data_IF_143003491091
#
_entry.id   IF_143003491091
#
_cell.length_a   1.000
_cell.length_b   1.000
_cell.length_c   1.000
_cell.angle_alpha   90.00
_cell.angle_beta   90.00
_cell.angle_gamma   90.00
#
_symmetry.space_group_name_H-M   'P 1'
#
loop_
_entity.id
_entity.type
_entity.pdbx_description
1 polymer ?
#
# COMPACT_ATOMS: atom_id res chain seq x y z
N UNK A 1 42.52 -58.85 -60.13
CA UNK A 1 42.96 -57.56 -59.45
C UNK A 1 41.44 -56.82 -59.21
N UNK A 2 41.23 -55.71 -58.54
CA UNK A 2 39.49 -54.95 -58.19
C UNK A 2 38.60 -55.81 -58.36
N UNK A 3 37.39 -55.83 -57.49
CA UNK A 3 36.42 -56.76 -57.23
C UNK A 3 35.48 -55.10 -57.69
N UNK A 4 34.33 -55.14 -58.45
CA UNK A 4 33.41 -54.54 -58.85
C UNK A 4 32.11 -55.60 -58.75
N UNK A 5 31.86 -54.74 -57.90
CA UNK A 5 30.15 -55.39 -57.63
C UNK A 5 29.32 -54.94 -57.36
N UNK A 6 27.91 -54.97 -57.89
CA UNK A 6 26.92 -53.87 -58.68
C UNK A 6 26.21 -53.24 -57.85
N UNK A 7 25.94 -51.88 -57.98
CA UNK A 7 24.85 -50.97 -56.83
C UNK A 7 23.50 -51.50 -57.43
N UNK A 8 23.11 -51.99 -56.32
CA UNK A 8 21.21 -52.38 -55.89
C UNK A 8 20.72 -51.44 -54.95
N UNK A 9 19.76 -50.39 -56.17
CA UNK A 9 19.23 -49.45 -54.91
C UNK A 9 18.16 -49.93 -54.77
N UNK A 10 17.41 -50.14 -53.00
CA UNK A 10 16.37 -50.43 -52.71
C UNK A 10 16.03 -49.66 -51.71
N UNK A 11 15.03 -48.52 -52.35
CA UNK A 11 14.96 -48.26 -51.18
C UNK A 11 13.81 -48.47 -50.31
N UNK A 12 13.78 -47.95 -48.88
CA UNK A 12 12.98 -47.96 -47.83
C UNK A 12 12.67 -47.08 -47.70
N UNK A 13 11.23 -46.49 -47.20
CA UNK A 13 11.07 -45.06 -46.88
C UNK A 13 11.31 -45.15 -44.86
N UNK A 14 11.84 -44.10 -44.70
CA UNK A 14 11.82 -44.03 -43.34
C UNK A 14 10.74 -42.99 -42.98
N UNK A 15 10.11 -43.51 -42.32
CA UNK A 15 8.69 -42.52 -41.58
C UNK A 15 9.67 -42.13 -40.13
N UNK A 16 10.33 -40.17 -40.49
CA UNK A 16 10.09 -39.86 -38.77
C UNK A 16 9.11 -39.41 -37.84
N UNK A 17 9.50 -40.36 -37.13
CA UNK A 17 8.56 -39.84 -35.88
C UNK A 17 9.47 -38.93 -35.08
N UNK A 18 8.79 -37.79 -35.09
CA UNK A 18 9.38 -36.25 -33.80
C UNK A 18 9.13 -36.86 -32.57
N UNK A 19 9.42 -37.37 -31.83
CA UNK A 19 9.11 -37.39 -30.14
C UNK A 19 9.34 -36.06 -29.79
N UNK A 20 8.30 -34.83 -29.72
CA UNK A 20 7.89 -33.79 -29.15
C UNK A 20 8.69 -34.00 -27.58
N UNK A 21 9.56 -33.70 -27.02
CA UNK A 21 10.09 -33.55 -25.89
C UNK A 21 9.91 -32.05 -24.83
N UNK A 22 8.31 -31.77 -24.56
CA UNK A 22 8.10 -31.00 -24.02
C UNK A 22 8.82 -30.97 -22.64
N UNK A 23 9.75 -29.78 -22.40
CA UNK A 23 10.06 -29.85 -20.85
C UNK A 23 9.20 -29.45 -20.19
N UNK A 24 8.75 -29.91 -19.08
CA UNK A 24 7.77 -29.88 -17.95
C UNK A 24 8.80 -29.27 -16.88
N UNK A 25 9.07 -28.06 -17.07
CA UNK A 25 9.38 -27.20 -15.93
C UNK A 25 8.58 -27.54 -14.52
N UNK A 26 9.55 -28.15 -13.76
CA UNK A 26 9.24 -28.79 -12.53
C UNK A 26 8.29 -27.17 -11.68
N UNK A 27 7.19 -27.10 -11.88
CA UNK A 27 7.01 -25.58 -10.98
C UNK A 27 6.67 -26.16 -9.57
N UNK A 28 7.67 -25.90 -8.95
CA UNK A 28 8.45 -25.55 -7.64
C UNK A 28 7.20 -24.95 -6.62
N UNK A 29 6.69 -25.91 -5.61
CA UNK A 29 5.79 -25.54 -4.54
C UNK A 29 6.71 -23.95 -4.01
N UNK A 30 5.86 -22.88 -4.21
CA UNK A 30 5.83 -21.68 -3.29
C UNK A 30 5.52 -22.01 -2.30
N UNK A 31 6.29 -21.83 -1.53
CA UNK A 31 5.81 -22.37 0.20
C UNK A 31 5.92 -20.71 0.58
N UNK A 32 4.95 -20.15 1.20
CA UNK A 32 4.53 -18.97 2.04
C UNK A 32 4.48 -19.30 3.13
N UNK A 33 5.79 -18.82 3.63
CA UNK A 33 6.07 -18.87 5.01
C UNK A 33 5.78 -17.78 5.82
N UNK A 34 5.03 -18.63 6.86
CA UNK A 34 3.86 -18.20 8.25
C UNK A 34 4.70 -16.80 8.62
N UNK A 35 4.28 -15.69 8.55
CA UNK A 35 4.70 -14.53 9.47
C UNK A 35 4.99 -14.82 11.19
N UNK A 36 5.88 -16.21 11.27
CA UNK A 36 6.22 -16.29 12.85
C UNK A 36 6.82 -15.59 13.43
N UNK A 37 7.92 -15.33 13.28
CA UNK A 37 9.42 -14.78 13.95
C UNK A 37 9.64 -13.29 13.02
N UNK A 38 10.03 -13.15 12.06
CA UNK A 38 10.31 -12.12 11.22
C UNK A 38 8.91 -11.31 10.65
N UNK A 39 7.99 -10.63 11.16
CA UNK A 39 7.05 -9.63 10.52
C UNK A 39 7.75 -8.41 10.40
N UNK A 40 7.56 -7.58 9.68
CA UNK A 40 7.63 -6.11 9.61
C UNK A 40 6.51 -5.54 10.72
N UNK A 41 6.54 -4.57 10.71
CA UNK A 41 5.74 -3.94 11.86
C UNK A 41 4.33 -3.90 11.96
N UNK A 42 3.60 -4.24 12.42
CA UNK A 42 2.67 -4.05 12.10
C UNK A 42 1.64 -3.14 11.60
N UNK A 43 0.65 -3.19 10.15
CA UNK A 43 0.34 -2.22 9.84
C UNK A 43 -0.49 -1.55 10.38
N UNK A 44 -0.51 -0.84 10.32
CA UNK A 44 -1.83 0.99 11.44
C UNK A 44 -3.58 -0.12 10.91
N UNK A 45 -3.80 -0.32 11.51
CA UNK A 45 -5.58 -0.82 11.50
C UNK A 45 -6.62 -0.99 12.45
N UNK A 46 -7.73 0.00 12.07
CA UNK A 46 -8.67 -0.13 13.16
C UNK A 46 -10.01 -0.97 12.83
N UNK A 47 -10.49 -1.53 13.46
CA UNK A 47 -11.82 -2.54 13.24
C UNK A 47 -12.88 -1.79 12.57
N UNK A 48 -13.07 -2.18 11.60
CA UNK A 48 -14.50 -1.71 10.85
C UNK A 48 -15.50 -1.51 11.38
N UNK A 49 -16.26 -0.11 11.54
CA UNK A 49 -17.45 0.30 12.03
C UNK A 49 -16.97 1.08 13.28
N UNK A 50 -16.02 0.35 14.11
CA UNK A 50 -15.41 1.30 15.38
C UNK A 50 -15.48 2.55 15.24
N UNK A 51 -16.08 3.22 16.50
CA UNK A 51 -15.63 4.54 16.67
C UNK A 51 -14.34 4.69 17.14
N UNK A 52 -13.30 5.88 15.78
CA UNK A 52 -12.00 6.25 16.03
C UNK A 52 -12.10 7.90 16.31
N UNK A 53 -10.70 8.27 17.52
CA UNK A 53 -10.74 9.22 17.96
C UNK A 53 -9.51 9.76 16.76
N UNK A 54 -9.94 11.06 15.96
CA UNK A 54 -8.64 10.97 15.29
C UNK A 54 -8.36 12.43 15.60
N UNK A 55 -7.08 12.32 15.90
CA UNK A 55 -5.90 13.65 16.73
C UNK A 55 -4.84 14.03 15.86
N UNK A 56 -5.29 15.40 15.54
CA UNK A 56 -4.13 15.83 14.17
C UNK A 56 -3.21 16.98 15.34
N UNK A 57 -1.80 16.89 14.47
CA UNK A 57 -1.13 17.49 15.45
C UNK A 57 -0.45 18.23 14.78
N UNK A 58 0.19 19.85 14.41
CA UNK A 58 1.13 20.68 14.07
C UNK A 58 2.56 20.26 14.49
N UNK A 59 3.14 19.78 14.14
CA UNK A 59 4.41 19.83 14.06
C UNK A 59 5.66 20.81 13.29
N UNK A 60 4.86 21.41 12.50
CA UNK A 60 5.96 22.47 11.34
C UNK A 60 6.01 23.73 12.67
N UNK A 61 6.57 24.57 11.71
CA UNK A 61 6.47 25.64 12.32
C UNK A 61 5.53 26.92 11.43
N UNK A 62 4.74 26.50 10.66
CA UNK A 62 3.71 27.44 9.56
C UNK A 62 2.20 26.87 10.44
N UNK A 63 1.56 27.54 9.76
CA UNK A 63 -0.08 27.54 9.42
C UNK A 63 -0.43 26.17 9.18
N UNK A 64 -1.07 25.34 9.41
CA UNK A 64 -0.94 24.20 8.81
C UNK A 64 -2.99 24.24 8.58
N UNK A 65 -3.64 24.43 7.49
CA UNK A 65 -5.08 24.10 7.21
C UNK A 65 -5.49 22.69 7.44
N UNK A 66 -6.14 22.32 8.48
CA UNK A 66 -7.13 21.04 8.32
C UNK A 66 -8.30 20.93 7.98
N UNK A 67 -8.89 20.06 7.67
CA UNK A 67 -10.20 19.84 6.92
C UNK A 67 -10.83 18.60 7.34
N UNK A 68 -11.50 17.96 7.94
CA UNK A 68 -12.46 16.77 8.35
C UNK A 68 -13.53 17.11 6.81
N UNK A 69 -13.25 16.06 6.12
CA UNK A 69 -14.00 15.84 4.74
C UNK A 69 -15.27 15.63 5.19
N UNK A 70 -16.42 16.26 4.88
CA UNK A 70 -17.85 16.37 5.24
C UNK A 70 -18.32 16.52 6.36
N UNK A 71 -17.22 17.19 7.75
CA UNK A 71 -17.47 17.37 8.98
C UNK A 71 -16.83 18.93 9.41
N UNK A 72 -16.23 19.40 8.85
CA UNK A 72 -15.98 21.00 8.86
C UNK A 72 -15.35 21.31 7.81
N UNK A 73 -15.43 22.72 8.17
CA UNK A 73 -14.46 23.94 7.48
C UNK A 73 -12.90 23.44 7.75
N UNK A 74 -12.29 24.15 6.93
CA UNK A 74 -11.21 24.26 7.19
C UNK A 74 -10.87 24.91 8.03
N UNK A 75 -9.62 24.41 8.91
CA UNK A 75 -9.39 25.12 10.74
C UNK A 75 -7.86 24.95 10.30
N UNK A 76 -7.57 26.30 10.71
CA UNK A 76 -6.37 26.59 11.11
C UNK A 76 -5.63 26.00 12.19
N UNK A 77 -4.44 25.50 12.54
CA UNK A 77 -3.84 25.17 13.45
C UNK A 77 -2.04 25.61 13.46
N UNK A 78 -2.33 26.07 14.78
CA UNK A 78 -0.82 26.69 14.73
C UNK A 78 0.44 25.75 15.51
N UNK A 79 1.57 25.85 15.37
CA UNK A 79 2.72 25.28 15.54
C UNK A 79 2.08 24.88 16.62
N UNK A 80 2.65 23.31 17.02
CA UNK A 80 2.54 22.61 18.11
C UNK A 80 0.76 22.23 18.90
N UNK A 81 -0.36 22.78 17.98
CA UNK A 81 -1.41 22.80 18.66
C UNK A 81 -2.21 21.22 17.74
N UNK A 82 -2.90 20.81 18.68
CA UNK A 82 -3.55 19.74 18.67
C UNK A 82 -4.84 19.81 18.58
N UNK A 83 -5.62 18.83 17.18
CA UNK A 83 -6.88 19.04 17.19
C UNK A 83 -7.73 17.58 16.91
N UNK A 84 -9.10 17.35 17.50
CA UNK A 84 -9.58 16.04 17.50
C UNK A 84 -10.90 16.37 17.00
N UNK A 85 -10.65 15.22 15.56
CA UNK A 85 -12.08 14.81 15.15
C UNK A 85 -12.97 13.28 16.09
N UNK A 86 -14.17 13.51 16.35
CA UNK A 86 -14.70 11.72 16.70
C UNK A 86 -15.16 11.75 15.34
N UNK A 87 -14.87 10.36 15.02
CA UNK A 87 -15.55 9.60 13.95
C UNK A 87 -16.22 8.28 14.12
N UNK A 88 -17.28 8.35 13.97
CA UNK A 88 -18.03 6.87 14.28
C UNK A 88 -19.41 6.47 14.69
N UNK A 89 -19.87 5.70 14.70
CA UNK A 89 -21.38 5.20 15.63
C UNK A 89 -22.13 5.48 14.34
N UNK A 90 -22.92 4.71 14.29
CA UNK A 90 -24.16 4.11 12.91
C UNK A 90 -23.72 4.62 11.24
N UNK A 91 -24.07 5.27 10.69
CA UNK A 91 -24.05 4.91 9.41
C UNK A 91 -22.84 6.44 8.76
N UNK A 92 -22.16 7.03 9.48
CA UNK A 92 -21.42 8.00 9.17
C UNK A 92 -20.12 7.25 7.94
N UNK A 93 -19.81 8.51 7.11
CA UNK A 93 -19.04 8.09 6.12
C UNK A 93 -17.85 8.37 6.84
N UNK A 94 -16.77 6.89 6.45
CA UNK A 94 -15.06 6.95 6.50
C UNK A 94 -14.38 8.24 7.10
N UNK A 95 -13.74 8.31 7.71
CA UNK A 95 -13.04 10.02 7.65
C UNK A 95 -11.89 10.05 6.87
N UNK A 96 -12.19 10.94 6.54
CA UNK A 96 -10.90 11.59 5.37
C UNK A 96 -10.26 13.18 5.84
N UNK A 97 -8.89 13.08 6.20
CA UNK A 97 -8.95 14.59 6.65
C UNK A 97 -7.46 14.94 5.77
N UNK A 98 -8.52 16.09 5.65
CA UNK A 98 -7.19 17.22 4.71
C UNK A 98 -6.40 18.09 4.86
N UNK A 99 -4.92 18.24 4.68
CA UNK A 99 -4.45 19.15 5.19
C UNK A 99 -3.54 20.24 4.22
N UNK A 100 -3.02 21.67 4.63
CA UNK A 100 -2.25 22.11 4.03
C UNK A 100 -1.26 23.31 4.50
N UNK A 101 -0.57 23.66 3.71
CA UNK A 101 0.17 24.62 4.57
C UNK A 101 0.20 25.82 3.95
N UNK A 102 -0.24 26.90 4.55
CA UNK A 102 -0.46 28.48 4.15
C UNK A 102 0.26 29.05 3.16
N UNK A 103 1.70 28.74 3.27
CA UNK A 103 2.89 28.53 2.63
C UNK A 103 3.09 28.17 1.58
N UNK A 104 2.28 27.03 1.11
CA UNK A 104 2.57 25.97 0.26
C UNK A 104 3.58 24.65 0.23
N UNK A 105 4.53 24.99 1.48
CA UNK A 105 5.49 24.18 1.75
C UNK A 105 5.12 22.47 1.76
N UNK A 106 6.08 21.62 1.30
CA UNK A 106 5.33 20.25 1.26
C UNK A 106 5.32 20.12 2.86
N UNK A 107 4.66 18.90 2.83
CA UNK A 107 4.25 18.29 4.65
C UNK A 107 4.54 16.93 4.53
N UNK A 108 4.50 16.23 5.45
CA UNK A 108 4.92 15.05 5.51
C UNK A 108 3.96 14.75 6.94
N UNK A 109 3.30 13.71 6.49
CA UNK A 109 2.29 13.02 8.01
C UNK A 109 2.79 11.67 8.41
N UNK A 110 2.70 11.60 9.40
CA UNK A 110 3.30 10.08 10.33
C UNK A 110 1.92 9.51 10.82
N UNK A 111 2.07 8.74 10.64
CA UNK A 111 0.78 8.05 10.99
C UNK A 111 0.99 7.11 12.72
N UNK A 112 0.58 7.42 13.60
CA UNK A 112 0.16 6.09 14.95
C UNK A 112 -0.97 6.12 15.88
N UNK A 113 -1.27 4.68 16.10
CA UNK A 113 -2.36 4.54 17.24
C UNK A 113 -1.49 4.43 18.79
N UNK A 114 -2.18 5.00 19.10
CA UNK A 114 -1.10 5.41 20.47
C UNK A 114 -2.27 4.45 21.78
N UNK A 115 -3.59 4.52 20.88
CA UNK A 115 -4.14 3.49 22.04
C UNK A 115 -5.42 2.62 20.79
N UNK A 116 -6.01 1.70 21.19
CA UNK A 116 -6.67 1.17 19.94
C UNK A 116 -8.20 1.60 19.16
N UNK A 117 -8.67 2.73 19.88
CA UNK A 117 -9.39 3.72 19.45
C UNK A 117 -9.00 5.10 19.10
N UNK A 118 -7.88 5.40 18.66
CA UNK A 118 -6.93 6.91 18.72
C UNK A 118 -6.05 6.58 17.54
N UNK A 119 -6.58 7.03 16.24
CA UNK A 119 -5.29 7.56 15.16
C UNK A 119 -4.86 9.14 15.66
N UNK A 120 -3.84 8.37 15.14
CA UNK A 120 -2.96 10.58 15.50
C UNK A 120 -1.87 10.71 14.06
N UNK A 121 -2.22 11.57 13.56
CA UNK A 121 -1.90 12.25 12.24
C UNK A 121 -0.47 13.28 12.87
N UNK A 122 0.44 13.09 13.23
CA UNK A 122 1.40 14.10 13.56
C UNK A 122 2.20 14.96 11.50
N UNK A 123 1.90 15.62 11.63
CA UNK A 123 1.89 16.59 10.32
C UNK A 123 3.52 17.35 10.40
N UNK A 124 4.56 17.19 9.93
CA UNK A 124 5.97 17.39 9.59
C UNK A 124 6.32 18.15 8.56
N UNK A 125 7.10 18.83 8.81
CA UNK A 125 7.75 20.19 7.46
C UNK A 125 8.21 18.84 6.82
N UNK A 126 8.69 19.00 5.66
CA UNK A 126 9.10 17.64 4.61
C UNK A 126 8.37 16.82 3.60
N UNK A 127 9.08 15.89 2.94
CA UNK A 127 8.35 15.17 1.85
C UNK A 127 9.10 15.81 0.63
N UNK A 128 8.70 14.69 -0.62
CA UNK A 128 8.74 15.45 -1.87
C UNK A 128 7.40 15.75 -2.77
N UNK A 129 7.46 17.16 -3.06
CA UNK A 129 6.85 18.14 -3.54
C UNK A 129 5.92 17.08 -4.76
N UNK A 130 4.43 17.01 -3.97
CA UNK A 130 3.94 18.40 -3.27
C UNK A 130 3.79 18.16 -2.26
N UNK A 131 4.69 16.93 -1.48
CA UNK A 131 4.36 16.42 -0.17
C UNK A 131 2.84 15.24 -0.20
N UNK A 132 2.59 14.85 0.96
CA UNK A 132 1.33 14.34 1.46
C UNK A 132 0.47 15.88 1.97
N UNK A 133 -1.04 15.02 1.38
CA UNK A 133 -1.93 15.91 1.54
C UNK A 133 -3.28 15.51 2.41
N UNK A 134 -3.85 14.34 2.32
CA UNK A 134 -4.66 13.65 3.18
C UNK A 134 -4.18 12.53 3.78
N UNK A 135 -4.94 11.95 4.57
CA UNK A 135 -5.16 10.96 5.64
C UNK A 135 -6.72 10.46 5.32
N UNK A 136 -6.59 8.83 4.97
CA UNK A 136 -7.95 8.15 4.93
C UNK A 136 -7.95 7.13 5.70
N UNK A 137 -9.10 7.16 6.31
CA UNK A 137 -9.32 5.52 6.97
C UNK A 137 -10.56 4.66 6.44
N UNK A 138 -10.03 3.95 5.35
CA UNK A 138 -10.36 2.58 4.39
C UNK A 138 -11.77 2.09 5.02
N UNK A 139 -12.83 1.71 4.71
CA UNK A 139 -13.62 0.74 4.87
C UNK A 139 -12.57 -0.47 5.60
N UNK A 140 -12.11 -0.93 5.48
CA UNK A 140 -11.64 -2.02 5.85
C UNK A 140 -10.62 -2.08 7.09
N UNK A 141 -10.44 -0.93 7.71
CA UNK A 141 -10.08 -0.11 8.83
C UNK A 141 -9.05 0.00 8.35
N UNK A 142 -7.86 -0.25 7.63
CA UNK A 142 -6.44 0.69 6.80
C UNK A 142 -6.21 1.92 6.76
N UNK A 143 -4.98 2.44 7.57
CA UNK A 143 -5.19 3.89 7.38
C UNK A 143 -3.96 4.05 6.04
N UNK A 144 -4.46 4.66 4.94
CA UNK A 144 -3.34 5.27 4.11
C UNK A 144 -3.32 6.91 3.93
N UNK A 145 -2.19 7.44 3.20
CA UNK A 145 -1.72 8.94 3.01
C UNK A 145 -1.37 9.48 1.63
N UNK A 146 -2.11 9.90 1.10
CA UNK A 146 -2.07 10.52 -0.47
C UNK A 146 -1.94 12.40 -0.39
#
# INVERSE_FOLDING_TARGET
>A
MAKLLPTVLLAPALMATTLLFSPTQAISPAWAGTCASRCGPKPLQFTPGQRVSVEVVNQTASLVQVQKVFGTDPVPMRPGQELKFVQGGGTEPNISVYFWDETALPLQARLSQPNPKTLRIEIRPGGRPPGDRSVYLLNDGRVAIF
#
